data_IF_249080653944
#
_entry.id   IF_249080653944
#
_cell.length_a   1.000
_cell.length_b   1.000
_cell.length_c   1.000
_cell.angle_alpha   90.00
_cell.angle_beta   90.00
_cell.angle_gamma   90.00
#
_symmetry.space_group_name_H-M   'P 1'
#
loop_
_entity.id
_entity.type
_entity.pdbx_description
1 polymer ?
#
# COMPACT_ATOMS: atom_id res chain seq x y z
N UNK A 1 -5.03 -21.06 9.19
CA UNK A 1 -5.79 -21.60 7.84
C UNK A 1 -6.00 -21.47 6.44
N UNK A 2 -5.45 -21.56 5.69
CA UNK A 2 -5.71 -20.57 4.41
C UNK A 2 -6.96 -20.52 3.75
N UNK A 3 -6.88 -19.58 3.35
CA UNK A 3 -8.78 -19.07 2.86
C UNK A 3 -8.54 -19.70 1.61
N UNK A 4 -8.61 -21.08 1.09
CA UNK A 4 -8.18 -21.65 -0.19
C UNK A 4 -9.28 -21.15 -1.16
N UNK A 5 -11.08 -20.41 -0.74
CA UNK A 5 -11.84 -20.01 -1.23
C UNK A 5 -12.22 -18.81 -1.52
N UNK A 6 -10.95 -17.53 -0.90
CA UNK A 6 -11.08 -16.37 -0.65
C UNK A 6 -11.24 -15.74 -2.41
N UNK A 7 -10.53 -15.83 -3.47
CA UNK A 7 -10.74 -15.52 -4.30
C UNK A 7 -12.31 -15.99 -5.01
N UNK A 8 -13.02 -17.19 -4.98
CA UNK A 8 -14.03 -17.54 -5.10
C UNK A 8 -15.15 -16.63 -4.91
N UNK A 9 -14.92 -16.77 -2.84
CA UNK A 9 -16.17 -16.16 -2.62
C UNK A 9 -15.79 -14.29 -2.91
N UNK A 10 -14.46 -13.78 -3.13
CA UNK A 10 -14.58 -12.25 -3.67
C UNK A 10 -15.19 -12.29 -5.21
N UNK A 11 -14.94 -13.02 -6.24
CA UNK A 11 -15.23 -12.43 -7.18
C UNK A 11 -17.06 -12.75 -7.33
N UNK A 12 -17.28 -13.90 -6.53
CA UNK A 12 -18.98 -14.05 -6.30
C UNK A 12 -19.66 -13.16 -5.43
N UNK A 13 -18.91 -12.27 -4.47
CA UNK A 13 -19.70 -11.13 -3.89
C UNK A 13 -19.73 -9.62 -4.86
N UNK A 14 -18.40 -9.75 -5.01
CA UNK A 14 -18.34 -8.63 -6.21
C UNK A 14 -19.05 -8.50 -7.69
N UNK A 15 -19.72 -9.61 -7.80
CA UNK A 15 -20.27 -10.29 -9.47
C UNK A 15 -19.23 -9.63 -10.29
N UNK A 16 -18.08 -9.94 -10.12
CA UNK A 16 -17.26 -9.87 -11.14
C UNK A 16 -17.18 -11.37 -11.96
N UNK A 17 -17.14 -11.02 -13.65
CA UNK A 17 -17.54 -12.22 -14.15
C UNK A 17 -15.88 -12.31 -14.59
N UNK A 18 -15.76 -13.96 -14.41
CA UNK A 18 -14.09 -14.91 -15.06
C UNK A 18 -13.30 -14.02 -14.15
N UNK A 19 -12.89 -14.83 -13.37
CA UNK A 19 -11.49 -14.68 -12.49
C UNK A 19 -10.83 -14.77 -13.31
N UNK A 20 -10.26 -15.12 -14.30
CA UNK A 20 -9.17 -15.19 -15.21
C UNK A 20 -9.02 -13.79 -15.90
N UNK A 21 -9.77 -12.54 -15.80
CA UNK A 21 -9.55 -11.43 -16.19
C UNK A 21 -9.44 -10.67 -15.25
N UNK A 22 -8.95 -11.12 -13.96
CA UNK A 22 -8.49 -10.60 -12.64
C UNK A 22 -7.25 -10.44 -12.46
N UNK A 23 -6.31 -9.53 -11.90
CA UNK A 23 -4.99 -9.56 -11.34
C UNK A 23 -5.20 -9.04 -9.70
N UNK A 24 -5.39 -9.72 -8.35
CA UNK A 24 -5.74 -9.13 -7.38
C UNK A 24 -4.57 -9.64 -6.62
N UNK A 25 -4.74 -8.38 -5.68
CA UNK A 25 -3.16 -8.12 -4.98
C UNK A 25 -3.84 -7.24 -3.62
N UNK A 26 -3.03 -8.18 -2.81
CA UNK A 26 -3.00 -7.64 -1.48
C UNK A 26 -2.61 -6.35 -0.70
N UNK A 27 -3.21 -5.65 -0.53
CA UNK A 27 -2.47 -4.31 0.06
C UNK A 27 -2.99 -4.10 1.89
N UNK A 28 -2.92 -3.18 2.00
CA UNK A 28 -3.02 -2.44 3.47
C UNK A 28 -2.18 -3.35 4.55
N UNK A 29 -2.95 -3.35 5.45
CA UNK A 29 -2.49 -3.82 6.61
C UNK A 29 -1.99 -5.23 6.80
N UNK A 30 -2.16 -6.36 6.19
CA UNK A 30 -1.65 -7.50 5.34
C UNK A 30 -0.25 -7.12 4.21
N UNK A 31 -0.54 -6.34 3.92
CA UNK A 31 0.74 -6.37 2.81
C UNK A 31 1.93 -5.19 3.97
N UNK A 32 1.68 -4.64 4.81
CA UNK A 32 2.29 -4.29 5.71
C UNK A 32 2.79 -5.14 6.78
N UNK A 33 2.35 -6.35 7.07
CA UNK A 33 2.38 -7.21 8.22
C UNK A 33 1.98 -6.25 9.32
N UNK A 34 0.92 -5.69 9.16
CA UNK A 34 0.23 -4.90 10.53
C UNK A 34 -0.72 -5.25 11.01
N UNK A 35 -1.51 -6.81 10.22
CA UNK A 35 -2.78 -6.67 10.59
C UNK A 35 -2.97 -7.95 11.82
N UNK A 36 -3.83 -7.78 12.61
CA UNK A 36 -4.42 -8.60 13.12
C UNK A 36 -5.57 -9.51 12.55
N UNK A 37 -6.05 -10.55 13.35
CA UNK A 37 -7.23 -11.77 13.30
C UNK A 37 -8.28 -11.06 12.83
N UNK A 38 -8.74 -9.67 13.25
CA UNK A 38 -9.86 -8.97 12.96
C UNK A 38 -9.31 -7.36 11.64
N UNK A 39 -8.57 -7.81 11.09
CA UNK A 39 -8.20 -7.02 10.42
C UNK A 39 -8.81 -7.23 8.71
N UNK A 40 -9.52 -6.45 7.87
CA UNK A 40 -10.36 -6.61 6.96
C UNK A 40 -9.13 -6.68 5.96
N UNK A 41 -9.55 -7.20 5.07
CA UNK A 41 -9.11 -7.47 3.61
C UNK A 41 -9.30 -6.01 2.65
N UNK A 42 -7.97 -5.46 2.69
CA UNK A 42 -7.51 -4.23 1.56
C UNK A 42 -6.98 -5.20 0.15
N UNK A 43 -7.80 -5.25 -0.43
CA UNK A 43 -7.19 -5.69 -1.81
C UNK A 43 -7.42 -4.64 -3.22
N UNK A 44 -6.66 -4.78 -3.76
CA UNK A 44 -6.79 -3.99 -5.21
C UNK A 44 -6.46 -5.16 -6.61
N UNK A 45 -7.54 -4.63 -6.79
CA UNK A 45 -8.36 -5.45 -8.00
C UNK A 45 -8.63 -5.22 -9.40
N UNK A 46 -7.25 -5.08 -10.33
CA UNK A 46 -6.87 -4.77 -11.83
C UNK A 46 -7.54 -5.70 -12.68
N UNK A 47 -8.29 -5.46 -13.58
CA UNK A 47 -9.28 -5.83 -14.93
C UNK A 47 -9.79 -5.00 -15.50
N UNK A 48 -10.32 -5.76 -16.52
CA UNK A 48 -10.94 -5.27 -17.55
C UNK A 48 -12.27 -4.64 -16.94
N UNK A 49 -12.56 -3.61 -16.28
CA UNK A 49 -13.87 -3.02 -15.09
C UNK A 49 -14.90 -2.15 -16.43
N UNK A 50 -15.77 -2.10 -16.60
CA UNK A 50 -16.44 -1.25 -17.08
C UNK A 50 -15.96 0.02 -16.20
N UNK A 51 -16.24 1.01 -16.72
CA UNK A 51 -15.85 2.64 -15.98
C UNK A 51 -17.03 3.18 -15.18
N UNK A 52 -18.06 2.83 -15.38
CA UNK A 52 -19.38 2.65 -14.11
C UNK A 52 -18.88 2.08 -13.04
N UNK A 53 -18.14 1.60 -13.09
CA UNK A 53 -18.00 0.26 -11.49
C UNK A 53 -16.25 0.76 -10.58
N UNK A 54 -15.71 1.71 -11.56
CA UNK A 54 -14.15 1.94 -10.20
C UNK A 54 -14.90 2.51 -9.43
N UNK A 55 -15.18 1.87 -8.09
CA UNK A 55 -15.07 2.25 -6.98
C UNK A 55 -14.75 1.25 -5.70
N UNK A 56 -14.43 2.15 -4.51
CA UNK A 56 -13.81 1.55 -3.16
C UNK A 56 -15.42 0.56 -2.92
N UNK A 57 -15.21 -0.37 -2.99
CA UNK A 57 -16.16 -1.47 -2.53
C UNK A 57 -16.16 -2.73 -1.27
N UNK A 58 -17.06 -2.00 -0.13
CA UNK A 58 -16.74 -2.49 1.22
C UNK A 58 -17.83 -3.14 1.26
N UNK A 59 -17.68 -4.57 1.37
CA UNK A 59 -18.51 -6.07 1.65
C UNK A 59 -18.13 -6.48 2.32
N UNK A 60 -18.81 -7.24 3.55
CA UNK A 60 -18.30 -7.97 4.98
C UNK A 60 -16.80 -7.67 5.38
N UNK A 61 -16.00 -8.12 4.91
CA UNK A 61 -14.56 -8.31 5.78
C UNK A 61 -13.87 -8.14 4.40
N UNK A 62 -13.95 -7.17 3.50
CA UNK A 62 -13.19 -6.89 2.14
C UNK A 62 -13.65 -5.32 2.07
N UNK A 63 -12.46 -4.60 2.02
CA UNK A 63 -12.07 -2.96 1.43
C UNK A 63 -11.71 -3.45 -0.14
N UNK A 64 -12.04 -3.20 -0.99
CA UNK A 64 -11.54 -3.30 -2.42
C UNK A 64 -11.26 -2.24 -3.07
N UNK A 65 -10.48 -1.96 -3.66
CA UNK A 65 -10.29 -1.01 -4.81
C UNK A 65 -10.19 -1.31 -6.11
N UNK A 66 -10.53 -1.27 -6.86
CA UNK A 66 -11.61 -1.61 -8.14
C UNK A 66 -10.57 -0.67 -9.31
N UNK A 67 -9.81 -0.81 -10.04
CA UNK A 67 -9.28 0.16 -11.38
C UNK A 67 -9.18 -1.05 -12.82
N UNK A 68 -9.27 -0.31 -13.60
CA UNK A 68 -8.94 -0.79 -15.18
C UNK A 68 -7.45 -1.25 -14.81
N UNK A 69 -7.07 -1.72 -16.30
CA UNK A 69 -5.76 -2.25 -16.42
C UNK A 69 -5.34 -0.66 -17.18
N UNK A 70 -5.79 0.61 -17.19
CA UNK A 70 -5.16 1.67 -17.83
C UNK A 70 -5.24 2.53 -16.68
N UNK A 71 -5.74 2.44 -15.68
CA UNK A 71 -5.88 3.66 -14.66
C UNK A 71 -4.80 3.23 -14.06
N UNK A 72 -4.56 1.91 -13.64
CA UNK A 72 -3.49 0.79 -13.01
C UNK A 72 -2.09 1.45 -13.19
N UNK A 73 -2.33 1.50 -15.23
CA UNK A 73 -0.10 1.83 -15.60
C UNK A 73 -0.25 2.99 -14.88
N UNK A 74 -1.42 3.66 -15.25
CA UNK A 74 -1.52 5.64 -15.14
C UNK A 74 -0.57 5.49 -13.69
N UNK A 75 -1.46 5.06 -13.07
CA UNK A 75 -1.12 5.49 -11.43
C UNK A 75 -0.05 4.92 -11.31
N UNK A 76 0.96 3.45 -11.67
CA UNK A 76 2.64 3.33 -11.47
C UNK A 76 2.89 4.22 -12.18
N UNK A 77 2.38 4.76 -13.27
CA UNK A 77 3.41 6.02 -13.79
C UNK A 77 3.76 7.21 -13.36
N UNK A 78 2.58 7.51 -12.65
CA UNK A 78 2.19 8.46 -11.94
C UNK A 78 3.35 8.45 -10.26
N UNK A 79 3.89 7.43 -10.24
CA UNK A 79 4.87 7.19 -8.71
C UNK A 79 4.22 6.80 -7.55
N UNK A 80 2.75 6.15 -8.35
CA UNK A 80 1.79 5.63 -7.09
C UNK A 80 2.23 4.68 -6.26
N UNK A 81 3.12 4.56 -4.74
CA UNK A 81 3.85 3.61 -4.22
C UNK A 81 2.90 2.20 -3.72
N UNK A 82 1.78 2.11 -3.57
CA UNK A 82 1.22 0.99 -3.51
C UNK A 82 1.26 0.22 -4.99
N UNK A 83 0.44 0.78 -5.94
CA UNK A 83 0.44 0.71 -7.84
C UNK A 83 1.70 -0.01 -7.76
N UNK A 84 2.86 1.32 -7.91
CA UNK A 84 4.58 0.18 -7.46
C UNK A 84 4.35 -1.15 -7.09
N UNK A 85 4.52 -1.13 -5.50
CA UNK A 85 4.53 -2.18 -5.31
C UNK A 85 3.86 -3.39 -5.93
N UNK A 86 2.55 -3.75 -6.36
CA UNK A 86 2.14 -3.91 -6.54
C UNK A 86 2.47 -4.30 -8.41
N UNK A 87 2.56 -3.64 -8.83
CA UNK A 87 3.41 -3.95 -10.04
C UNK A 87 4.47 -4.78 -10.54
N UNK A 88 5.27 -4.55 -9.15
CA UNK A 88 6.58 -5.08 -9.15
C UNK A 88 6.16 -6.48 -8.36
N UNK A 89 5.59 -6.97 -7.63
CA UNK A 89 4.54 -8.14 -7.03
C UNK A 89 5.40 -9.57 -8.11
N UNK A 90 6.07 -10.59 -7.18
CA UNK A 90 5.97 -11.87 -7.42
C UNK A 90 4.11 -12.57 -7.75
N UNK A 91 4.28 -12.57 -8.58
CA UNK A 91 2.86 -13.58 -8.82
C UNK A 91 2.55 -14.55 -8.12
N UNK A 92 3.23 -15.08 -7.50
CA UNK A 92 3.43 -16.46 -6.26
C UNK A 92 2.73 -15.89 -5.02
N UNK A 93 2.72 -14.68 -4.89
CA UNK A 93 2.11 -13.42 -3.69
C UNK A 93 0.87 -13.05 -4.06
N UNK A 94 0.71 -12.82 -5.52
CA UNK A 94 -0.70 -12.35 -5.65
C UNK A 94 -1.88 -13.21 -5.30
N UNK A 95 -2.88 -13.04 -5.02
CA UNK A 95 -3.89 -13.70 -4.70
C UNK A 95 -4.57 -14.03 -6.01
N UNK A 96 -4.49 -13.50 -6.95
CA UNK A 96 -4.66 -14.21 -8.39
C UNK A 96 -3.70 -13.20 -9.33
N UNK A 97 -3.92 -14.36 -10.14
CA UNK A 97 -2.43 -13.96 -10.91
C UNK A 97 -3.49 -14.16 -12.70
N UNK A 98 -3.73 -13.58 -13.25
CA UNK A 98 -4.63 -13.66 -14.45
C UNK A 98 -4.04 -13.29 -15.87
N UNK A 99 -3.04 -12.56 -15.94
CA UNK A 99 -2.12 -12.05 -16.83
C UNK A 99 -1.11 -10.67 -16.50
N UNK A 100 -0.37 -11.04 -17.49
CA UNK A 100 1.00 -9.93 -17.63
C UNK A 100 0.62 -8.45 -17.86
N UNK A 101 0.69 -7.52 -17.04
CA UNK A 101 0.40 -6.06 -17.18
C UNK A 101 1.39 -5.35 -18.21
N UNK A 102 2.79 -6.28 -18.49
CA UNK A 102 3.55 -5.77 -19.24
C UNK A 102 4.59 -4.87 -18.91
N UNK A 103 5.20 -4.97 -19.66
CA UNK A 103 7.30 -3.91 -19.27
C UNK A 103 6.48 -2.57 -18.89
N UNK A 104 6.49 -2.22 -17.41
CA UNK A 104 6.09 -1.09 -16.62
C UNK A 104 7.83 -0.55 -16.75
N UNK A 105 8.16 0.77 -16.94
CA UNK A 105 9.22 1.16 -16.48
C UNK A 105 8.96 2.00 -15.31
N UNK A 106 9.73 2.12 -14.21
CA UNK A 106 9.57 2.44 -12.83
C UNK A 106 10.63 3.87 -12.71
N UNK A 107 10.29 5.35 -12.06
CA UNK A 107 11.30 6.13 -12.58
C UNK A 107 11.13 6.40 -10.97
N UNK A 108 12.40 6.17 -10.09
CA UNK A 108 12.33 6.59 -9.06
C UNK A 108 12.33 8.02 -9.08
N UNK A 109 12.94 9.04 -9.33
CA UNK A 109 12.57 10.28 -9.49
C UNK A 109 10.69 10.81 -9.44
N UNK A 110 9.74 9.77 -9.98
CA UNK A 110 8.56 10.38 -10.24
C UNK A 110 7.83 9.96 -8.64
N UNK A 111 8.39 8.77 -8.47
CA UNK A 111 7.79 8.18 -6.91
C UNK A 111 8.48 8.78 -5.97
N UNK A 112 9.35 9.68 -5.80
CA UNK A 112 10.13 10.66 -5.08
C UNK A 112 8.97 12.02 -5.06
N UNK A 113 8.58 12.42 -6.16
CA UNK A 113 7.77 13.61 -5.90
C UNK A 113 6.51 13.54 -5.79
N UNK A 114 5.86 11.99 -5.93
CA UNK A 114 5.27 11.48 -5.52
C UNK A 114 4.88 11.82 -3.94
N UNK A 115 6.00 10.77 -3.47
CA UNK A 115 5.95 10.70 -2.12
C UNK A 115 5.86 11.93 -1.31
N UNK A 116 6.81 12.70 -1.84
CA UNK A 116 7.07 13.97 -1.32
C UNK A 116 5.68 14.53 -0.84
N UNK A 117 4.94 15.00 -2.08
CA UNK A 117 3.69 15.75 -2.07
C UNK A 117 2.57 15.17 -1.25
N UNK A 118 2.80 13.50 -0.83
CA UNK A 118 1.81 12.86 -0.30
C UNK A 118 1.86 12.58 1.21
N UNK A 119 3.01 12.70 1.80
CA UNK A 119 3.64 12.66 2.50
C UNK A 119 3.26 14.01 3.64
N UNK A 120 3.11 15.52 2.89
CA UNK A 120 2.85 17.44 2.99
C UNK A 120 0.97 16.43 3.63
N UNK A 121 0.57 15.97 3.12
CA UNK A 121 -1.12 15.90 2.70
C UNK A 121 -1.34 14.85 4.15
N UNK A 122 -0.69 13.64 4.04
CA UNK A 122 -0.73 12.55 5.32
C UNK A 122 -0.72 13.65 6.12
N UNK A 123 0.91 13.89 6.64
CA UNK A 123 1.12 15.15 7.98
C UNK A 123 -0.05 15.87 8.10
N UNK A 124 -0.26 16.84 7.54
CA UNK A 124 -1.64 17.51 7.94
C UNK A 124 -2.78 16.78 7.94
N UNK A 125 -3.14 15.62 7.60
CA UNK A 125 -4.35 14.70 7.89
C UNK A 125 -3.66 14.09 9.51
N UNK A 126 -2.83 13.62 9.50
CA UNK A 126 -2.21 13.05 10.85
C UNK A 126 -2.61 14.34 12.28
N UNK A 127 -2.10 15.43 11.38
CA UNK A 127 -1.85 16.37 12.76
C UNK A 127 -3.91 17.04 12.88
N UNK A 128 -4.44 17.00 11.97
CA UNK A 128 -5.83 17.02 12.58
C UNK A 128 -6.57 16.15 12.83
N UNK A 129 -6.00 14.94 13.13
CA UNK A 129 -6.23 13.85 13.82
C UNK A 129 -5.85 14.08 15.50
N UNK A 130 -4.96 13.92 15.16
CA UNK A 130 -3.92 14.58 16.56
C UNK A 130 -4.70 15.53 18.06
N UNK A 131 -4.43 16.58 17.24
CA UNK A 131 -4.97 18.42 17.70
C UNK A 131 -6.76 17.51 18.06
N UNK A 132 -7.70 16.68 17.65
CA UNK A 132 -8.77 16.34 17.94
C UNK A 132 -8.75 14.82 18.85
N UNK A 133 -7.70 14.68 19.58
CA UNK A 133 -7.59 13.35 20.56
C UNK A 133 -7.72 12.11 19.93
N UNK A 134 -7.67 12.27 18.66
CA UNK A 134 -7.96 10.65 17.87
C UNK A 134 -6.68 9.87 17.07
N UNK A 135 -5.66 9.55 18.50
CA UNK A 135 -4.46 9.58 18.25
C UNK A 135 -3.94 8.33 18.04
N UNK A 136 -4.92 7.42 17.95
CA UNK A 136 -4.70 5.88 17.04
C UNK A 136 -4.43 6.10 15.67
N UNK A 137 -5.71 6.69 15.30
CA UNK A 137 -5.76 7.05 13.74
C UNK A 137 -4.65 8.00 13.34
N UNK A 138 -4.37 9.01 13.70
CA UNK A 138 -2.89 9.70 13.57
C UNK A 138 -1.83 9.12 13.57
N UNK A 139 -1.41 8.01 14.43
CA UNK A 139 -0.15 7.34 14.41
C UNK A 139 -0.43 6.14 13.23
N UNK A 140 -1.46 5.61 13.12
CA UNK A 140 -1.48 4.78 11.98
C UNK A 140 -1.05 5.51 10.79
N UNK A 141 -1.56 6.31 10.69
CA UNK A 141 -0.39 7.23 9.53
C UNK A 141 0.13 7.83 9.42
N UNK A 142 0.83 8.62 10.74
CA UNK A 142 2.43 8.80 10.55
C UNK A 142 3.29 7.30 10.55
N UNK A 143 3.06 6.27 10.66
CA UNK A 143 3.69 5.31 10.24
C UNK A 143 3.59 4.49 9.10
N UNK A 144 2.56 5.16 8.17
CA UNK A 144 2.33 4.76 6.84
C UNK A 144 3.68 5.88 6.42
N UNK A 145 3.58 6.69 6.52
CA UNK A 145 5.07 7.76 6.08
C UNK A 145 6.14 7.21 6.16
N UNK A 146 6.27 6.48 7.54
CA UNK A 146 7.82 5.87 7.34
C UNK A 146 7.59 4.93 6.59
N UNK A 147 6.69 4.07 6.40
CA UNK A 147 6.87 2.65 5.65
C UNK A 147 6.94 2.87 4.08
N UNK A 148 6.15 4.24 3.28
CA UNK A 148 6.14 4.17 2.10
C UNK A 148 7.97 5.25 2.10
N UNK A 149 8.44 5.64 2.80
CA UNK A 149 9.73 6.09 2.89
C UNK A 149 11.01 4.78 2.62
N UNK A 150 11.06 3.86 3.60
CA UNK A 150 11.44 2.70 3.59
C UNK A 150 11.28 2.05 2.68
N UNK A 151 10.25 1.94 1.95
CA UNK A 151 10.41 1.17 0.81
C UNK A 151 10.77 1.81 -0.55
N UNK A 152 10.32 3.64 -0.12
CA UNK A 152 11.39 3.87 -1.79
C UNK A 152 12.92 3.67 -1.52
N UNK A 153 12.93 4.11 -0.72
CA UNK A 153 14.58 3.60 -0.39
C UNK A 153 15.10 2.81 -0.70
N UNK A 154 14.67 1.27 -0.53
CA UNK A 154 14.74 -0.07 -1.14
C UNK A 154 14.49 0.14 -2.39
N UNK A 155 13.61 0.86 -3.64
CA UNK A 155 13.25 0.61 -4.69
C UNK A 155 14.40 1.35 -5.24
N UNK A 156 15.02 2.37 -4.87
CA UNK A 156 16.05 3.60 -5.20
C UNK A 156 16.87 2.00 -5.72
N UNK A 157 17.22 1.36 -4.63
CA UNK A 157 18.61 0.68 -4.78
C UNK A 157 18.17 -0.14 -5.58
N UNK A 158 17.17 -1.13 -5.28
CA UNK A 158 16.92 -2.10 -6.52
C UNK A 158 16.66 -1.92 -7.98
N UNK A 159 16.28 -0.86 -8.08
CA UNK A 159 15.93 -0.49 -9.63
C UNK A 159 17.43 0.11 -10.18
N UNK A 160 18.66 0.25 -9.80
CA UNK A 160 19.82 -0.37 -9.97
C UNK A 160 20.45 -1.05 -10.22
N UNK A 161 20.12 -1.95 -9.67
CA UNK A 161 20.96 -3.07 -9.96
C UNK A 161 19.95 -3.91 -11.08
N UNK A 162 19.35 -3.82 -11.77
CA UNK A 162 18.17 -4.24 -12.76
C UNK A 162 17.47 -5.74 -12.07
N UNK A 163 17.35 -5.94 -10.97
CA UNK A 163 16.52 -6.99 -9.94
C UNK A 163 15.59 -6.37 -9.07
N UNK A 164 14.27 -6.40 -9.54
CA UNK A 164 12.87 -5.62 -9.02
C UNK A 164 11.85 -7.05 -8.75
N UNK A 165 11.84 -7.82 -8.33
CA UNK A 165 10.68 -8.80 -7.81
C UNK A 165 10.70 -8.52 -6.32
N UNK A 166 8.90 -7.95 -6.00
CA UNK A 166 8.71 -8.17 -4.59
C UNK A 166 8.06 -8.77 -4.08
N UNK A 167 8.23 -9.50 -3.26
CA UNK A 167 7.52 -10.44 -2.40
C UNK A 167 6.78 -9.86 -1.03
N UNK A 168 6.01 -10.65 -0.62
CA UNK A 168 5.14 -9.62 0.36
C UNK A 168 6.00 -10.00 1.66
N UNK A 169 6.94 -10.80 2.13
CA UNK A 169 8.19 -10.92 2.83
C UNK A 169 8.97 -10.01 3.07
N UNK A 170 9.22 -9.51 1.97
CA UNK A 170 10.04 -8.52 1.47
C UNK A 170 10.02 -7.01 1.85
N UNK A 171 8.66 -6.67 1.42
CA UNK A 171 8.09 -5.51 1.81
C UNK A 171 7.52 -5.65 3.38
N UNK A 172 7.17 -6.81 4.01
CA UNK A 172 7.41 -6.60 5.25
C UNK A 172 8.33 -6.48 5.86
N UNK A 173 9.60 -7.19 5.42
CA UNK A 173 11.14 -7.07 6.27
C UNK A 173 11.13 -5.66 5.82
N UNK A 174 10.85 -4.72 4.71
CA UNK A 174 11.68 -3.43 5.07
C UNK A 174 11.04 -2.56 5.63
N UNK A 175 9.19 -2.75 5.86
CA UNK A 175 8.66 -1.20 6.42
C UNK A 175 8.61 -2.08 7.96
N UNK A 176 9.35 -3.32 8.62
CA UNK A 176 9.67 -3.40 9.64
C UNK A 176 10.85 -2.53 10.91
N UNK A 177 11.74 -2.24 9.59
CA UNK A 177 12.25 -1.00 10.52
C UNK A 177 11.81 0.25 10.40
N UNK A 178 11.38 0.66 9.69
CA UNK A 178 10.07 1.84 9.73
C UNK A 178 9.07 1.45 10.98
N UNK A 179 8.73 0.39 11.09
CA UNK A 179 7.97 0.36 12.16
C UNK A 179 8.15 0.70 13.05
N UNK A 180 10.33 -0.06 13.92
CA UNK A 180 10.44 0.36 14.90
C UNK A 180 10.79 2.01 15.36
N UNK A 181 11.32 2.56 13.92
CA UNK A 181 10.76 4.42 14.40
C UNK A 181 9.69 4.49 14.77
N UNK A 182 8.70 4.32 14.50
CA UNK A 182 7.55 4.60 14.96
C UNK A 182 6.78 4.58 16.23
N UNK A 183 7.89 4.49 16.97
CA UNK A 183 7.14 4.64 18.73
C UNK A 183 5.78 4.57 19.09
N UNK A 184 5.08 4.20 19.95
CA UNK A 184 3.30 3.88 20.35
C UNK A 184 3.94 5.63 21.68
N UNK A 185 4.97 5.48 22.21
CA UNK A 185 5.47 6.41 23.01
C UNK A 185 5.25 8.09 22.44
N UNK A 186 5.10 8.34 21.67
CA UNK A 186 4.76 9.40 20.31
C UNK A 186 3.26 9.87 20.89
N UNK A 187 2.33 9.13 21.43
CA UNK A 187 0.84 9.21 21.30
C UNK A 187 0.96 9.82 22.79
N UNK A 188 1.66 10.11 23.53
CA UNK A 188 2.02 11.02 25.04
C UNK A 188 2.81 12.01 24.82
N UNK A 189 2.95 12.69 23.38
CA UNK A 189 3.93 13.83 23.13
C UNK A 189 2.61 14.71 22.49
N UNK A 190 3.30 16.22 22.43
CA UNK A 190 2.49 17.62 21.97
C UNK A 190 2.29 16.83 20.29
N UNK A 191 1.66 17.54 19.50
CA UNK A 191 1.98 17.50 18.03
C UNK A 191 3.28 18.03 17.96
N UNK A 192 3.52 19.12 17.94
CA UNK A 192 5.45 20.01 17.72
C UNK A 192 6.32 18.61 18.24
N UNK A 193 6.24 17.52 19.27
CA UNK A 193 7.36 17.53 19.20
C UNK A 193 7.19 16.20 18.12
N UNK A 194 5.83 15.39 18.35
CA UNK A 194 5.79 14.01 17.08
C UNK A 194 6.02 14.27 15.56
N UNK A 195 5.99 15.63 15.27
CA UNK A 195 6.58 16.11 14.23
C UNK A 195 7.71 16.03 13.80
N UNK A 196 8.12 16.34 15.08
CA UNK A 196 9.76 16.43 14.95
C UNK A 196 10.58 15.15 15.28
N UNK A 197 10.09 14.18 15.94
CA UNK A 197 10.87 12.88 15.56
C UNK A 197 10.14 11.98 14.32
N UNK A 198 8.51 12.72 13.67
CA UNK A 198 8.58 11.91 12.16
C UNK A 198 9.57 12.43 11.58
N UNK A 199 10.58 13.62 11.60
CA UNK A 199 10.98 14.35 10.21
C UNK A 199 12.77 13.32 10.88
N UNK A 200 12.81 13.86 12.40
CA UNK A 200 13.97 13.29 12.49
C UNK A 200 14.22 11.38 12.13
N UNK A 201 12.78 10.83 12.14
CA UNK A 201 13.03 9.39 11.88
C UNK A 201 12.97 9.10 10.04
N UNK A 202 12.46 9.93 9.42
CA UNK A 202 12.42 10.00 8.17
C UNK A 202 14.02 10.16 7.84
N UNK A 203 15.14 11.28 8.47
CA UNK A 203 16.27 11.09 7.94
C UNK A 203 17.28 9.91 8.47
N UNK A 204 16.84 8.98 9.27
CA UNK A 204 17.36 8.25 9.33
C UNK A 204 16.74 6.72 8.36
N UNK A 205 16.14 6.90 7.48
CA UNK A 205 15.64 5.83 6.40
C UNK A 205 16.48 5.98 5.44
#
# INVERSE_FOLDING_TARGET
MAHTDLPTHLFKSLHLPNPENYNVYLVGSRLWGTNTTTSDWDLLVVGNVPSKQLTSLHKAQYDITLLDRQEFIARVKEGSIIEVICALMCKEDMLQYAYDIGNLVVDPNVIKTWLEARQIKDLEKAEKFWLKGNLQPAWKILRHILHAAALYNHLVIALQKERVSLTIDNVQTIVRSATFLCDKAWMQLDWPNVHAAVIDALTLL
#
